data_IF_661086720342
#
_entry.id   IF_661086720342
#
_cell.length_a   1.000
_cell.length_b   1.000
_cell.length_c   1.000
_cell.angle_alpha   90.00
_cell.angle_beta   90.00
_cell.angle_gamma   90.00
#
_symmetry.space_group_name_H-M   'P 1'
#
loop_
_entity.id
_entity.type
_entity.pdbx_description
1 polymer ?
#
# COMPACT_ATOMS: atom_id res chain seq x y z
N UNK A 1 -55.21 -57.96 57.75
CA UNK A 1 -55.74 -57.04 56.41
C UNK A 1 -54.75 -55.92 56.63
N UNK A 2 -54.91 -55.07 58.16
CA UNK A 2 -54.52 -53.75 58.64
C UNK A 2 -52.76 -53.99 58.85
N UNK A 3 -52.01 -55.02 58.38
CA UNK A 3 -50.70 -54.65 58.53
C UNK A 3 -50.56 -54.30 57.11
N UNK A 4 -50.89 -54.76 56.05
CA UNK A 4 -50.56 -54.60 55.21
C UNK A 4 -50.74 -53.11 53.93
N UNK A 5 -51.34 -52.66 54.58
CA UNK A 5 -52.35 -51.23 54.30
C UNK A 5 -50.62 -50.04 54.94
N UNK A 6 -50.51 -50.43 55.97
CA UNK A 6 -49.73 -50.04 56.55
C UNK A 6 -48.16 -49.54 56.30
N UNK A 7 -48.02 -50.88 55.36
CA UNK A 7 -46.51 -51.01 54.94
C UNK A 7 -46.17 -49.94 53.91
N UNK A 8 -47.85 -50.72 52.67
CA UNK A 8 -47.74 -49.58 51.62
C UNK A 8 -47.46 -47.85 51.83
N UNK A 9 -48.39 -47.77 52.56
CA UNK A 9 -48.51 -46.41 53.03
C UNK A 9 -46.62 -45.93 53.42
N UNK A 10 -46.07 -46.65 54.23
CA UNK A 10 -44.53 -45.95 54.36
C UNK A 10 -44.04 -46.28 53.01
N UNK A 11 -43.75 -47.18 52.42
CA UNK A 11 -43.01 -46.84 51.31
C UNK A 11 -43.49 -46.09 49.75
N UNK A 12 -44.52 -45.79 50.16
CA UNK A 12 -45.28 -44.38 49.08
C UNK A 12 -44.57 -43.16 49.51
N UNK A 13 -44.73 -42.86 51.16
CA UNK A 13 -43.87 -41.88 51.62
C UNK A 13 -41.97 -41.76 50.89
N UNK A 14 -41.94 -42.85 51.69
CA UNK A 14 -40.35 -42.67 50.95
C UNK A 14 -40.24 -42.47 49.68
N UNK A 15 -41.22 -42.90 48.52
CA UNK A 15 -41.04 -43.13 47.24
C UNK A 15 -41.48 -41.38 46.77
N UNK A 16 -42.03 -40.75 47.51
CA UNK A 16 -43.16 -39.07 47.20
C UNK A 16 -41.56 -38.50 47.56
N UNK A 17 -40.69 -38.69 49.15
CA UNK A 17 -39.60 -37.94 49.41
C UNK A 17 -38.50 -38.26 48.78
N UNK A 18 -38.02 -39.22 47.91
CA UNK A 18 -37.21 -39.71 47.16
C UNK A 18 -37.23 -39.10 45.52
N UNK A 19 -38.41 -38.88 45.74
CA UNK A 19 -38.85 -38.41 44.08
C UNK A 19 -38.67 -36.54 44.26
N UNK A 20 -38.94 -36.14 45.08
CA UNK A 20 -38.75 -34.46 45.99
C UNK A 20 -37.51 -34.59 45.59
N UNK A 21 -36.72 -35.21 46.66
CA UNK A 21 -35.76 -34.86 46.93
C UNK A 21 -34.67 -34.67 45.30
N UNK A 22 -34.81 -36.02 44.42
CA UNK A 22 -34.68 -35.87 43.07
C UNK A 22 -34.77 -34.70 42.25
N UNK A 23 -35.80 -34.35 42.25
CA UNK A 23 -36.42 -32.91 41.99
C UNK A 23 -35.35 -31.53 42.09
N UNK A 24 -35.64 -31.42 43.41
CA UNK A 24 -35.17 -30.49 44.07
C UNK A 24 -33.49 -30.55 43.97
N UNK A 25 -32.97 -31.83 43.52
CA UNK A 25 -31.07 -32.11 43.07
C UNK A 25 -30.90 -31.70 41.69
N UNK A 26 -31.72 -32.24 40.67
CA UNK A 26 -31.74 -31.93 39.05
C UNK A 26 -32.58 -30.20 39.44
N UNK A 27 -33.11 -29.56 39.92
CA UNK A 27 -33.43 -28.14 40.08
C UNK A 27 -32.17 -27.57 40.39
N UNK A 28 -31.40 -27.49 41.82
CA UNK A 28 -30.15 -27.26 41.88
C UNK A 28 -28.62 -27.63 41.16
N UNK A 29 -28.98 -28.91 40.68
CA UNK A 29 -27.57 -29.12 39.37
C UNK A 29 -27.71 -28.35 38.28
N UNK A 30 -28.77 -28.53 37.61
CA UNK A 30 -29.11 -27.09 37.13
C UNK A 30 -28.90 -25.99 36.77
N UNK A 31 -29.32 -25.05 38.10
CA UNK A 31 -29.02 -23.94 38.78
C UNK A 31 -27.22 -23.42 38.59
N UNK A 32 -26.58 -24.67 39.19
CA UNK A 32 -25.07 -25.06 39.32
C UNK A 32 -24.58 -24.67 37.70
N UNK A 33 -24.72 -25.39 36.93
CA UNK A 33 -24.25 -25.42 35.34
C UNK A 33 -25.02 -24.57 35.07
N UNK A 34 -25.63 -23.15 35.17
CA UNK A 34 -26.23 -22.28 34.51
C UNK A 34 -25.42 -21.53 34.88
N UNK A 35 -25.13 -21.33 36.17
CA UNK A 35 -23.90 -20.33 36.69
C UNK A 35 -22.64 -20.74 36.52
N UNK A 36 -22.54 -21.74 36.09
CA UNK A 36 -21.00 -22.14 36.02
C UNK A 36 -20.70 -21.71 34.47
N UNK A 37 -21.66 -22.07 33.29
CA UNK A 37 -21.70 -21.57 32.42
C UNK A 37 -21.74 -20.07 32.51
N UNK A 38 -22.42 -18.83 33.12
CA UNK A 38 -22.16 -17.62 32.94
C UNK A 38 -20.84 -17.33 33.30
N UNK A 39 -20.34 -17.64 34.22
CA UNK A 39 -19.10 -17.17 34.77
C UNK A 39 -17.94 -17.92 33.99
N UNK A 40 -18.30 -18.90 33.27
CA UNK A 40 -17.06 -19.57 32.50
C UNK A 40 -17.11 -18.26 30.89
N UNK A 41 -17.93 -18.43 30.20
CA UNK A 41 -18.79 -17.72 28.98
C UNK A 41 -17.75 -16.11 28.51
N UNK A 42 -17.56 -14.89 29.52
CA UNK A 42 -17.34 -14.30 29.61
C UNK A 42 -15.91 -14.25 29.69
N UNK A 43 -15.47 -15.20 30.72
CA UNK A 43 -13.89 -15.49 30.69
C UNK A 43 -13.02 -16.18 29.41
N UNK A 44 -14.11 -17.19 28.58
CA UNK A 44 -13.90 -17.50 27.26
C UNK A 44 -13.37 -16.48 26.61
N UNK A 45 -14.53 -15.71 26.16
CA UNK A 45 -14.38 -14.60 25.02
C UNK A 45 -13.58 -13.61 25.30
N UNK A 46 -12.82 -13.43 26.91
CA UNK A 46 -12.08 -12.43 27.03
C UNK A 46 -10.59 -12.76 26.78
N UNK A 47 -10.59 -14.37 26.67
CA UNK A 47 -9.18 -14.92 26.14
C UNK A 47 -9.10 -14.65 24.83
N UNK A 48 -10.45 -14.95 24.27
CA UNK A 48 -10.21 -15.09 22.74
C UNK A 48 -9.76 -13.69 22.14
N UNK A 49 -10.42 -12.88 23.08
CA UNK A 49 -9.67 -11.66 21.83
C UNK A 49 -8.43 -10.91 22.79
N UNK A 50 -7.96 -11.47 23.86
CA UNK A 50 -6.27 -11.49 24.45
C UNK A 50 -5.75 -11.86 23.30
N UNK A 51 -5.97 -13.05 23.16
CA UNK A 51 -4.84 -14.30 22.16
C UNK A 51 -4.69 -13.23 20.88
N UNK A 52 -6.07 -13.26 20.17
CA UNK A 52 -5.92 -12.45 18.99
C UNK A 52 -5.48 -10.63 19.23
N UNK A 53 -5.70 -10.02 19.91
CA UNK A 53 -4.89 -8.53 20.36
C UNK A 53 -3.32 -9.08 20.25
N UNK A 54 -3.15 -9.76 21.36
CA UNK A 54 -1.17 -10.37 21.53
C UNK A 54 -1.13 -10.63 20.16
N UNK A 55 -1.45 -11.48 18.81
CA UNK A 55 -1.30 -11.81 17.81
C UNK A 55 -1.43 -10.56 16.85
N UNK A 56 -2.40 -9.46 17.16
CA UNK A 56 -2.42 -8.23 16.29
C UNK A 56 -1.04 -7.64 16.38
N UNK A 57 -0.84 -7.70 17.80
CA UNK A 57 1.03 -6.81 17.92
C UNK A 57 2.12 -7.18 17.40
N UNK A 58 2.21 -8.64 17.77
CA UNK A 58 2.98 -9.10 17.00
C UNK A 58 3.06 -9.45 15.37
N UNK A 59 2.12 -9.10 14.49
CA UNK A 59 2.16 -8.95 13.41
C UNK A 59 2.17 -7.28 13.37
N UNK A 60 1.79 -6.87 13.86
CA UNK A 60 1.98 -5.22 13.93
C UNK A 60 3.61 -5.15 14.11
N UNK A 61 4.42 -5.67 14.78
CA UNK A 61 5.64 -5.81 15.09
C UNK A 61 6.56 -5.94 14.06
N UNK A 62 5.98 -7.25 13.30
CA UNK A 62 6.74 -7.53 12.09
C UNK A 62 6.67 -6.76 10.81
N UNK A 63 5.44 -6.03 10.93
CA UNK A 63 5.67 -4.90 9.81
C UNK A 63 6.43 -3.81 10.07
N UNK A 64 6.61 -3.05 11.46
CA UNK A 64 7.07 -1.94 11.84
C UNK A 64 8.53 -1.92 12.08
N UNK A 65 8.68 -3.18 12.79
CA UNK A 65 10.53 -3.23 13.76
C UNK A 65 10.92 -4.60 13.19
N UNK A 66 10.35 -5.32 12.49
CA UNK A 66 11.21 -6.41 11.74
C UNK A 66 12.06 -6.17 10.40
N UNK A 67 13.07 -6.29 10.34
CA UNK A 67 14.32 -6.62 8.89
C UNK A 67 13.13 -7.70 7.94
N UNK A 68 12.87 -8.34 8.40
CA UNK A 68 12.77 -10.03 7.99
C UNK A 68 13.98 -10.66 7.84
N UNK A 69 13.79 -11.77 6.87
CA UNK A 69 14.98 -13.06 6.95
C UNK A 69 14.81 -13.84 5.77
N UNK A 70 15.59 -13.99 4.62
CA UNK A 70 16.58 -12.73 4.19
C UNK A 70 16.39 -11.70 4.97
N UNK A 71 17.46 -10.45 4.95
CA UNK A 71 17.12 -8.68 4.97
C UNK A 71 16.90 -8.62 4.34
N UNK A 72 17.62 -9.15 3.00
CA UNK A 72 17.91 -8.45 1.60
C UNK A 72 17.08 -8.99 0.65
N UNK A 73 15.60 -9.41 1.20
CA UNK A 73 14.34 -10.33 0.37
C UNK A 73 14.02 -9.01 -0.64
N UNK A 74 14.35 -8.23 -0.63
CA UNK A 74 13.89 -7.22 -1.98
C UNK A 74 14.86 -7.48 -2.84
N UNK A 75 15.99 -8.15 -3.00
CA UNK A 75 16.71 -8.18 -4.07
C UNK A 75 16.52 -9.38 -4.60
N UNK A 76 15.68 -10.03 -3.97
CA UNK A 76 15.87 -11.98 -4.66
C UNK A 76 14.44 -11.87 -5.07
N UNK A 77 14.48 -12.09 -6.40
CA UNK A 77 13.01 -11.81 -7.39
C UNK A 77 12.13 -13.33 -7.04
N UNK A 78 12.72 -13.81 -6.55
CA UNK A 78 12.00 -15.03 -5.55
C UNK A 78 10.57 -14.85 -4.79
N UNK A 79 10.01 -15.70 -4.61
CA UNK A 79 8.59 -15.75 -3.80
C UNK A 79 9.53 -16.00 -2.22
N UNK A 80 10.07 -16.92 -2.11
CA UNK A 80 10.92 -18.00 -1.07
C UNK A 80 11.65 -16.57 -0.25
N UNK A 81 11.01 -16.14 0.82
CA UNK A 81 11.72 -15.52 2.52
C UNK A 81 11.25 -16.48 3.39
N UNK A 82 11.71 -16.47 4.63
CA UNK A 82 11.83 -16.71 5.34
C UNK A 82 10.61 -16.55 6.75
N UNK A 83 11.09 -15.07 7.06
CA UNK A 83 10.45 -14.23 7.82
C UNK A 83 9.81 -13.18 7.39
N UNK A 84 9.06 -12.45 7.36
CA UNK A 84 8.74 -11.37 6.39
C UNK A 84 9.25 -9.46 7.51
N UNK A 85 9.44 -8.58 6.82
CA UNK A 85 9.37 -7.33 7.75
C UNK A 85 10.21 -6.20 7.24
N UNK A 86 9.34 -5.47 6.98
CA UNK A 86 9.78 -4.06 6.14
C UNK A 86 10.99 -3.09 6.59
N UNK A 87 11.35 -3.60 7.86
CA UNK A 87 12.65 -2.30 8.17
C UNK A 87 13.47 -2.44 7.72
N UNK A 88 14.56 -1.23 7.36
CA UNK A 88 15.67 -1.14 6.95
C UNK A 88 16.47 -1.79 8.36
N UNK A 89 17.42 -2.85 7.85
CA UNK A 89 18.91 -3.12 8.97
C UNK A 89 19.49 -1.76 9.50
N UNK A 90 19.68 -0.75 8.75
CA UNK A 90 20.49 0.10 9.61
C UNK A 90 19.90 1.50 10.24
N UNK A 91 18.53 1.09 10.09
CA UNK A 91 17.70 2.39 10.90
C UNK A 91 16.50 2.25 11.25
N UNK A 92 15.74 3.28 11.61
CA UNK A 92 14.24 2.58 12.33
C UNK A 92 13.23 2.80 10.82
N UNK A 93 13.75 3.47 9.47
CA UNK A 93 13.08 3.74 8.33
C UNK A 93 12.74 2.48 8.39
N UNK A 94 11.18 2.24 7.28
CA UNK A 94 10.28 1.66 6.81
C UNK A 94 12.07 1.15 5.10
N UNK A 95 12.38 0.20 4.74
CA UNK A 95 13.18 0.15 3.57
C UNK A 95 12.25 -0.08 2.49
N UNK A 96 12.38 1.39 1.65
CA UNK A 96 11.65 1.92 0.36
C UNK A 96 11.59 0.59 -0.97
N UNK A 97 12.85 -0.28 -1.01
CA UNK A 97 12.63 -1.29 -1.90
C UNK A 97 11.70 -2.54 -1.39
N UNK A 98 11.42 -2.65 -0.23
CA UNK A 98 10.66 -3.88 0.18
C UNK A 98 9.33 -3.45 0.44
N UNK A 99 9.01 -1.86 0.37
CA UNK A 99 7.78 -1.39 -0.28
C UNK A 99 7.42 -1.77 -1.17
N UNK A 100 8.66 -1.02 -2.36
CA UNK A 100 8.35 -1.54 -3.56
C UNK A 100 7.75 -3.16 -3.86
N UNK A 101 8.32 -3.70 -3.42
CA UNK A 101 8.15 -5.33 -3.63
C UNK A 101 6.87 -5.63 -3.24
N UNK A 102 6.38 -5.04 -2.42
CA UNK A 102 4.83 -5.34 -1.56
C UNK A 102 3.90 -4.88 -2.40
N UNK A 103 4.37 -3.77 -3.44
CA UNK A 103 3.49 -2.84 -4.22
C UNK A 103 3.19 -3.91 -5.23
N UNK A 104 1.97 -4.31 -5.37
CA UNK A 104 0.72 -5.17 -6.32
C UNK A 104 1.62 -5.35 -7.87
N UNK A 105 1.23 -3.64 -8.10
CA UNK A 105 1.58 -3.22 -9.19
C UNK A 105 3.01 -3.39 -10.39
N UNK A 106 3.67 -3.66 -8.90
CA UNK A 106 5.31 -4.17 -9.33
C UNK A 106 5.41 -5.13 -10.10
N UNK A 107 6.57 -4.96 -10.70
CA UNK A 107 7.06 -6.16 -11.57
C UNK A 107 8.02 -7.03 -10.22
N UNK A 108 7.92 -8.02 -9.97
CA UNK A 108 7.83 -9.23 -9.09
C UNK A 108 7.05 -9.02 -8.12
N UNK A 109 5.82 -8.47 -7.60
CA UNK A 109 5.24 -8.12 -6.45
C UNK A 109 4.98 -9.54 -5.81
N UNK A 110 5.43 -9.16 -4.32
CA UNK A 110 4.86 -10.67 -3.70
C UNK A 110 3.29 -10.31 -3.26
N UNK A 111 3.24 -12.14 -3.70
CA UNK A 111 1.12 -11.87 -3.10
C UNK A 111 1.32 -12.03 -1.84
N UNK A 112 -0.18 -11.97 -1.79
CA UNK A 112 -0.66 -11.85 -0.56
C UNK A 112 -0.33 -13.46 0.58
N UNK A 113 -0.94 -14.22 -0.43
CA UNK A 113 -0.72 -15.77 0.79
C UNK A 113 0.75 -15.64 0.90
N UNK A 114 2.00 -15.50 0.31
CA UNK A 114 3.42 -15.25 0.99
C UNK A 114 3.21 -14.43 1.48
N UNK A 115 3.36 -13.08 1.93
CA UNK A 115 3.13 -12.61 2.63
C UNK A 115 3.00 -13.09 4.07
N UNK A 116 1.30 -13.93 3.72
CA UNK A 116 0.70 -14.33 5.06
C UNK A 116 1.29 -15.46 5.67
N UNK A 117 1.42 -16.49 5.35
CA UNK A 117 2.53 -17.66 5.11
C UNK A 117 3.65 -17.45 5.77
N UNK A 118 4.72 -15.85 5.70
CA UNK A 118 6.14 -16.12 6.43
C UNK A 118 5.78 -14.97 7.63
N UNK A 119 4.18 -14.25 7.70
CA UNK A 119 3.68 -13.83 9.29
C UNK A 119 3.34 -14.68 9.85
N UNK A 120 3.00 -15.55 9.88
CA UNK A 120 2.12 -16.26 10.96
C UNK A 120 1.65 -17.65 9.82
N UNK A 121 2.33 -19.02 10.79
CA UNK A 121 2.21 -20.21 10.08
C UNK A 121 0.79 -20.71 10.83
N UNK A 122 -0.60 -19.72 10.54
CA UNK A 122 -2.22 -19.94 11.05
C UNK A 122 -2.63 -19.61 9.85
N UNK A 123 -3.44 -20.25 9.43
CA UNK A 123 -4.05 -19.72 8.05
C UNK A 123 -5.60 -18.75 8.62
N UNK A 124 -6.10 -18.60 9.67
CA UNK A 124 -6.41 -17.37 10.27
C UNK A 124 -6.88 -16.45 10.76
N UNK A 125 -5.68 -15.24 9.77
CA UNK A 125 -5.60 -13.72 9.69
C UNK A 125 -5.46 -13.26 8.89
N UNK A 126 -6.64 -12.28 8.86
CA UNK A 126 -6.09 -11.34 7.94
C UNK A 126 -5.83 -9.88 7.71
N UNK A 127 -5.28 -9.04 6.93
CA UNK A 127 -4.19 -8.07 6.93
C UNK A 127 -4.26 -7.19 5.96
N UNK A 128 -4.31 -5.76 6.44
CA UNK A 128 -4.40 -4.95 5.47
C UNK A 128 -3.61 -4.03 5.56
N UNK A 129 -2.32 -3.61 4.45
CA UNK A 129 -1.23 -2.77 5.16
C UNK A 129 -1.65 -1.35 3.84
N UNK A 130 -0.94 -0.10 4.09
CA UNK A 130 -1.34 1.29 3.52
C UNK A 130 -0.56 2.06 3.84
N UNK A 131 0.11 2.78 2.91
CA UNK A 131 0.75 3.64 3.06
C UNK A 131 0.56 4.99 2.31
N UNK A 132 0.26 6.24 2.81
CA UNK A 132 -0.03 7.19 2.44
C UNK A 132 0.60 8.44 2.66
N UNK A 133 0.42 9.54 1.80
CA UNK A 133 1.00 10.39 2.39
C UNK A 133 0.39 11.16 3.37
N UNK A 134 0.92 12.55 4.44
CA UNK A 134 0.63 12.73 5.30
C UNK A 134 -0.77 13.89 4.99
N UNK A 135 -0.27 15.02 4.06
CA UNK A 135 -1.35 15.67 3.13
C UNK A 135 -1.61 15.61 1.48
N UNK A 136 -3.02 15.95 1.51
CA UNK A 136 -3.03 15.76 -0.26
C UNK A 136 -2.63 16.61 -1.26
N UNK A 137 -2.45 16.33 -2.23
CA UNK A 137 -2.33 17.15 -3.70
C UNK A 137 -3.21 16.93 -4.36
N UNK A 138 -4.06 17.69 -4.89
CA UNK A 138 -4.79 16.93 -6.25
C UNK A 138 -4.21 17.75 -7.79
N UNK A 139 -4.46 17.40 -8.56
CA UNK A 139 -3.58 17.98 -9.58
C UNK A 139 -4.59 17.62 -11.28
N UNK A 140 -4.23 18.78 -12.00
CA UNK A 140 -5.54 18.38 -13.51
C UNK A 140 -4.42 18.90 -14.55
N UNK A 141 -4.31 18.00 -15.85
CA UNK A 141 -4.01 19.02 -16.77
C UNK A 141 -5.04 18.59 -17.82
N UNK A 142 -5.11 19.93 -18.55
CA UNK A 142 -5.97 20.27 -19.61
C UNK A 142 -5.23 20.73 -20.82
N UNK A 143 -5.16 19.89 -21.81
CA UNK A 143 -4.48 20.05 -23.22
C UNK A 143 -4.85 20.73 -23.97
N UNK A 144 -4.10 22.17 -24.16
CA UNK A 144 -5.20 23.18 -25.47
C UNK A 144 -4.14 24.13 -25.59
N UNK A 145 -4.45 24.31 -27.13
CA UNK A 145 -3.47 25.15 -28.09
C UNK A 145 -3.96 26.78 -28.15
N UNK A 146 -3.29 27.57 -27.67
CA UNK A 146 -1.77 27.54 -27.83
C UNK A 146 -0.91 27.06 -26.37
N UNK A 147 -1.86 26.99 -25.65
CA UNK A 147 -1.72 27.24 -23.86
C UNK A 147 -2.36 25.87 -23.11
N UNK A 148 -1.62 25.12 -23.03
CA UNK A 148 -1.95 24.24 -21.35
C UNK A 148 -2.05 25.11 -20.61
N UNK A 149 -3.66 24.35 -19.80
CA UNK A 149 -3.53 24.40 -18.10
C UNK A 149 -3.35 23.24 -17.57
N UNK A 150 -3.08 23.91 -16.01
CA UNK A 150 -2.44 23.28 -15.32
C UNK A 150 -3.21 23.50 -13.56
N UNK A 151 -4.38 22.89 -13.45
CA UNK A 151 -4.96 23.31 -11.92
C UNK A 151 -4.29 22.17 -10.70
N UNK A 152 -4.25 23.05 -9.43
CA UNK A 152 -3.58 21.77 -8.82
C UNK A 152 -4.06 22.51 -7.37
N UNK A 153 -4.07 21.85 -6.75
CA UNK A 153 -4.66 22.02 -5.03
C UNK A 153 -4.03 20.99 -3.89
N UNK A 154 -3.98 21.79 -2.95
CA UNK A 154 -3.60 21.06 -1.96
C UNK A 154 -4.10 21.05 -0.47
N UNK A 155 -4.35 20.40 0.08
CA UNK A 155 -4.97 20.41 1.23
C UNK A 155 -4.45 21.43 2.97
N UNK A 156 -3.23 22.02 2.17
CA UNK A 156 -2.49 23.26 3.24
C UNK A 156 -1.85 24.29 2.35
N UNK A 157 -2.36 25.42 2.62
CA UNK A 157 -1.57 26.28 1.93
C UNK A 157 -0.26 26.75 1.70
N UNK A 158 0.46 27.75 0.84
CA UNK A 158 1.77 28.06 1.03
C UNK A 158 2.89 26.89 0.62
N UNK A 159 2.13 25.94 0.32
CA UNK A 159 3.04 24.84 -0.54
C UNK A 159 4.40 25.16 -1.16
N UNK A 160 4.97 24.47 -1.52
CA UNK A 160 6.45 24.40 -2.44
C UNK A 160 5.86 23.56 -3.42
N UNK A 161 5.72 24.01 -4.79
CA UNK A 161 5.07 22.71 -6.26
C UNK A 161 6.10 22.92 -6.91
N UNK A 162 6.75 21.94 -7.36
CA UNK A 162 7.49 21.69 -8.44
C UNK A 162 6.21 20.74 -9.64
N UNK A 163 6.12 21.04 -10.41
CA UNK A 163 5.48 20.92 -12.05
C UNK A 163 6.22 20.34 -13.14
N UNK A 164 5.86 19.09 -13.10
CA UNK A 164 6.82 18.52 -14.58
C UNK A 164 5.64 18.27 -15.46
N UNK A 165 5.95 18.80 -16.84
CA UNK A 165 5.02 18.00 -17.91
C UNK A 165 5.97 17.15 -18.60
N UNK A 166 5.54 15.75 -19.39
CA UNK A 166 6.55 14.86 -19.95
C UNK A 166 5.63 14.72 -21.02
N UNK A 167 6.37 14.79 -22.28
CA UNK A 167 5.57 14.45 -23.28
C UNK A 167 5.78 13.22 -23.80
N UNK A 168 4.70 12.97 -24.80
CA UNK A 168 5.20 11.50 -25.92
C UNK A 168 6.07 10.76 -25.81
N UNK A 169 7.37 11.61 -26.40
CA UNK A 169 8.28 11.29 -26.42
C UNK A 169 9.32 11.15 -25.40
N UNK A 170 8.89 11.18 -24.33
CA UNK A 170 9.73 10.98 -22.57
C UNK A 170 10.18 12.48 -22.22
N UNK A 171 10.67 13.25 -23.37
CA UNK A 171 11.30 14.51 -23.35
C UNK A 171 9.93 15.30 -21.93
N UNK A 172 10.90 16.54 -21.24
CA UNK A 172 10.21 17.04 -20.44
C UNK A 172 10.01 18.58 -20.91
N UNK A 173 8.70 18.71 -21.13
CA UNK A 173 8.79 20.11 -22.22
C UNK A 173 8.09 21.47 -20.66
N UNK A 174 7.64 20.78 -19.82
CA UNK A 174 7.53 22.02 -19.16
C UNK A 174 7.82 21.56 -17.72
N UNK A 175 8.46 22.73 -16.98
CA UNK A 175 8.86 22.41 -15.41
C UNK A 175 8.80 23.74 -14.85
N UNK A 176 8.25 23.90 -13.73
CA UNK A 176 8.34 24.83 -12.64
C UNK A 176 8.41 24.95 -10.96
N UNK A 177 8.86 25.56 -10.37
CA UNK A 177 9.08 25.53 -9.43
C UNK A 177 8.16 26.95 -8.55
N UNK A 178 6.94 26.45 -7.89
CA UNK A 178 6.77 27.80 -7.30
C UNK A 178 5.68 27.61 -6.02
N UNK A 179 5.14 28.55 -5.37
CA UNK A 179 4.34 28.03 -4.33
C UNK A 179 2.19 28.07 -4.54
N UNK A 180 1.88 27.08 -3.84
CA UNK A 180 0.32 27.28 -4.32
C UNK A 180 0.02 28.64 -3.17
N UNK A 181 -0.52 29.40 -2.94
CA UNK A 181 -1.82 30.41 -2.21
C UNK A 181 -1.84 30.01 -0.85
N UNK A 182 -2.46 30.98 -0.16
CA UNK A 182 -2.64 30.61 1.28
C UNK A 182 -4.14 29.34 1.36
N UNK A 183 -4.21 29.13 0.49
CA UNK A 183 -5.63 28.47 0.91
C UNK A 183 -4.99 26.70 0.13
N UNK A 184 -4.20 26.70 -0.70
CA UNK A 184 -3.67 25.34 -1.62
C UNK A 184 -3.96 25.46 -3.18
N UNK A 185 -4.28 26.71 -3.47
CA UNK A 185 -4.72 26.42 -5.02
C UNK A 185 -3.34 27.16 -5.68
N UNK A 186 -3.46 26.23 -7.20
CA UNK A 186 -2.29 26.85 -7.77
C UNK A 186 -2.71 26.50 -9.28
N UNK A 187 -3.04 27.62 -10.04
CA UNK A 187 -3.10 27.50 -11.64
C UNK A 187 -1.77 28.25 -12.25
N UNK A 188 -1.51 26.90 -13.35
CA UNK A 188 -0.47 27.64 -14.14
C UNK A 188 -0.81 27.37 -15.22
N UNK A 189 -0.27 28.22 -16.66
CA UNK A 189 -0.60 28.03 -18.29
C UNK A 189 0.66 27.91 -18.37
N UNK A 190 1.01 26.70 -19.47
CA UNK A 190 2.12 26.58 -20.04
C UNK A 190 1.87 26.44 -21.62
N UNK A 191 3.05 26.50 -22.57
CA UNK A 191 2.70 26.81 -23.93
C UNK A 191 2.86 25.07 -24.18
N UNK A 192 1.94 24.82 -24.96
CA UNK A 192 1.69 24.06 -25.91
C UNK A 192 2.51 23.84 -27.35
N UNK A 193 2.46 25.91 -27.92
CA UNK A 193 2.23 25.84 -29.32
C UNK A 193 1.07 25.62 -30.08
N UNK A 194 1.31 26.56 -31.32
CA UNK A 194 0.34 26.61 -32.37
C UNK A 194 -0.21 25.45 -33.29
N UNK A 195 1.19 24.31 -33.47
CA UNK A 195 0.86 23.66 -34.15
C UNK A 195 0.05 22.19 -33.13
N UNK A 196 -0.30 21.29 -34.16
CA UNK A 196 -0.97 19.93 -33.94
C UNK A 196 0.00 19.11 -32.33
N UNK A 197 -0.59 18.96 -31.71
CA UNK A 197 0.13 17.68 -30.33
C UNK A 197 0.61 16.36 -30.75
N UNK A 198 1.79 15.95 -30.27
CA UNK A 198 2.21 15.38 -30.93
C UNK A 198 1.40 14.07 -30.27
N UNK A 199 0.83 13.13 -30.83
CA UNK A 199 0.12 11.72 -30.50
C UNK A 199 1.12 10.87 -29.59
N UNK A 200 0.55 10.69 -28.55
CA UNK A 200 0.20 9.46 -27.32
C UNK A 200 -0.21 10.07 -25.84
N UNK A 201 0.77 10.03 -25.06
CA UNK A 201 0.69 10.27 -23.62
C UNK A 201 1.21 11.27 -23.24
N UNK A 202 0.42 12.41 -22.67
CA UNK A 202 1.11 13.44 -21.53
C UNK A 202 1.06 13.00 -19.86
N UNK A 203 2.00 13.27 -19.47
CA UNK A 203 1.99 12.95 -17.83
C UNK A 203 2.32 14.12 -17.49
N UNK A 204 1.66 15.02 -16.83
CA UNK A 204 1.75 15.76 -15.81
C UNK A 204 2.38 14.85 -14.23
N UNK A 205 3.40 15.25 -13.84
CA UNK A 205 4.17 14.84 -12.18
C UNK A 205 3.78 16.11 -11.64
N UNK A 206 3.26 16.23 -10.33
CA UNK A 206 3.46 17.28 -9.40
C UNK A 206 4.34 16.50 -7.87
N UNK A 207 5.34 17.38 -7.72
CA UNK A 207 5.61 17.21 -6.25
C UNK A 207 5.08 18.49 -5.58
N UNK A 208 4.82 18.14 -4.16
CA UNK A 208 4.58 19.00 -3.31
C UNK A 208 4.78 19.02 -2.08
N UNK A 209 5.60 20.00 -1.52
CA UNK A 209 6.18 19.90 0.03
C UNK A 209 5.53 20.87 0.65
N UNK A 210 4.79 21.20 1.78
CA UNK A 210 4.18 21.55 2.84
C UNK A 210 5.18 22.45 3.41
N UNK A 211 4.58 23.79 4.27
CA UNK A 211 5.93 25.26 4.85
C UNK A 211 6.32 23.92 6.25
N UNK A 212 5.93 22.80 7.01
CA UNK A 212 6.40 21.60 7.70
C UNK A 212 7.29 20.75 7.36
N UNK A 213 7.64 20.90 5.63
CA UNK A 213 8.59 19.54 5.21
C UNK A 213 7.90 18.56 4.59
N UNK A 214 6.77 18.50 5.10
CA UNK A 214 6.17 16.76 4.80
C UNK A 214 6.08 17.14 3.39
N UNK A 215 6.06 15.79 2.30
CA UNK A 215 5.95 15.58 0.90
C UNK A 215 4.33 15.15 0.54
N UNK A 216 4.19 15.69 -0.66
CA UNK A 216 3.05 14.54 -1.34
C UNK A 216 3.27 14.46 -3.16
N UNK A 217 2.77 13.66 -3.80
CA UNK A 217 3.29 13.53 -5.07
C UNK A 217 1.59 13.45 -5.47
N UNK A 218 1.40 13.99 -7.15
CA UNK A 218 0.46 13.64 -7.69
C UNK A 218 0.69 13.47 -8.94
N UNK A 219 0.03 12.75 -9.91
CA UNK A 219 0.52 12.83 -11.78
C UNK A 219 -1.04 12.27 -12.23
N UNK A 220 -1.26 12.72 -13.35
CA UNK A 220 -2.33 13.07 -14.49
C UNK A 220 -1.53 12.49 -15.37
N UNK A 221 -2.33 11.57 -16.36
CA UNK A 221 -2.11 10.71 -17.82
C UNK A 221 -3.27 11.11 -18.63
N UNK A 222 -2.67 12.27 -19.34
CA UNK A 222 -3.77 12.58 -20.61
C UNK A 222 -3.34 11.81 -21.85
N UNK A 223 -4.25 10.93 -22.33
CA UNK A 223 -3.26 10.26 -23.70
C UNK A 223 -4.55 11.49 -24.61
N UNK A 224 -4.16 11.35 -26.05
CA UNK A 224 -4.38 12.11 -27.19
C UNK A 224 -4.38 11.08 -28.49
N UNK A 225 -4.18 10.01 -28.33
CA UNK A 225 -3.97 8.86 -29.84
C UNK A 225 -5.03 7.55 -29.01
N UNK A 226 -4.44 6.39 -29.48
CA UNK A 226 -4.97 5.05 -29.41
C UNK A 226 -4.06 4.49 -28.85
N UNK A 227 -4.52 3.83 -27.27
CA UNK A 227 -3.63 3.35 -26.38
C UNK A 227 -3.59 1.98 -26.77
N UNK A 228 -2.50 1.05 -25.95
CA UNK A 228 -2.56 -0.07 -26.75
C UNK A 228 -1.94 -1.29 -24.91
N UNK A 229 -2.21 -2.09 -25.18
CA UNK A 229 -2.35 -2.67 -23.69
C UNK A 229 -0.75 -3.64 -24.33
N UNK A 230 0.44 -3.26 -23.62
CA UNK A 230 1.49 -3.51 -24.49
C UNK A 230 2.09 -4.44 -23.13
N UNK A 231 1.65 -5.10 -22.10
CA UNK A 231 1.99 -6.13 -21.14
C UNK A 231 3.06 -4.80 -20.13
N UNK A 232 3.08 -3.99 -20.59
CA UNK A 232 4.24 -3.05 -19.24
C UNK A 232 4.01 -3.35 -18.11
N UNK A 233 5.10 -3.60 -17.24
CA UNK A 233 5.38 -3.80 -16.20
C UNK A 233 6.52 -3.21 -15.70
N UNK A 234 6.59 -2.95 -14.49
CA UNK A 234 8.07 -2.35 -13.57
C UNK A 234 8.19 -2.42 -12.05
N UNK A 235 9.18 -2.58 -12.09
CA UNK A 235 10.04 -2.32 -10.66
C UNK A 235 10.68 -1.56 -10.50
N UNK A 236 10.84 0.08 -9.41
CA UNK A 236 11.68 0.93 -9.25
C UNK A 236 12.50 0.54 -7.62
N UNK A 237 13.91 0.17 -7.83
CA UNK A 237 14.52 -0.15 -6.32
C UNK A 237 15.75 0.86 -6.64
N UNK A 238 16.18 1.31 -5.46
CA UNK A 238 17.60 1.88 -4.91
C UNK A 238 18.78 0.51 -5.97
N UNK A 239 19.98 0.73 -6.22
CA UNK A 239 20.81 -0.29 -6.55
C UNK A 239 21.79 -0.65 -5.51
N UNK A 240 21.42 -1.88 -4.97
CA UNK A 240 22.57 -2.42 -3.43
C UNK A 240 23.56 -2.09 -3.69
N UNK A 241 24.30 -1.75 -5.01
CA UNK A 241 25.92 -1.54 -4.95
C UNK A 241 25.66 -0.23 -5.07
N UNK A 242 24.99 0.74 -5.74
CA UNK A 242 25.41 1.97 -6.23
C UNK A 242 24.68 2.89 -5.48
N UNK A 243 24.77 4.02 -4.59
CA UNK A 243 24.51 4.87 -3.70
C UNK A 243 23.87 5.88 -4.68
N UNK A 244 22.85 6.41 -4.99
CA UNK A 244 22.13 7.49 -5.72
C UNK A 244 21.58 6.93 -6.98
N UNK A 245 21.85 5.60 -7.52
CA UNK A 245 21.20 4.90 -8.65
C UNK A 245 20.02 4.22 -8.59
N UNK A 246 19.12 4.44 -9.26
CA UNK A 246 17.64 3.20 -9.39
C UNK A 246 18.31 2.14 -10.54
N UNK A 247 17.75 1.32 -10.33
CA UNK A 247 18.01 -0.23 -10.56
C UNK A 247 16.41 0.00 -11.06
N UNK A 248 15.70 0.27 -12.37
CA UNK A 248 14.38 0.18 -12.60
C UNK A 248 14.60 -1.22 -13.42
N UNK A 249 14.05 -2.12 -13.34
CA UNK A 249 13.55 -3.48 -14.21
C UNK A 249 12.39 -3.24 -14.70
N UNK A 250 12.13 -3.94 -16.14
CA UNK A 250 10.62 -3.67 -17.08
C UNK A 250 10.69 -5.35 -17.39
N UNK A 251 9.09 -5.34 -18.04
CA UNK A 251 8.72 -6.31 -18.68
C UNK A 251 7.73 -5.88 -19.81
N UNK A 252 7.77 -6.27 -20.46
CA UNK A 252 6.70 -6.49 -21.88
C UNK A 252 6.98 -7.46 -22.47
N UNK A 253 5.38 -6.93 -23.62
CA UNK A 253 5.05 -8.15 -24.74
C UNK A 253 5.73 -8.74 -25.69
N UNK A 254 7.04 -7.84 -25.92
CA UNK A 254 7.53 -7.89 -26.85
C UNK A 254 7.80 -7.54 -28.23
N UNK A 255 6.86 -6.80 -28.24
CA UNK A 255 6.28 -6.13 -29.57
C UNK A 255 6.74 -4.86 -29.40
N UNK A 256 7.27 -4.39 -28.88
CA UNK A 256 7.85 -3.09 -28.78
C UNK A 256 9.02 -2.08 -29.73
N UNK A 257 8.67 -1.06 -30.14
CA UNK A 257 9.84 -0.80 -30.91
C UNK A 257 10.56 0.19 -30.19
N UNK A 258 9.93 0.87 -29.44
CA UNK A 258 10.59 1.88 -28.45
C UNK A 258 10.52 1.56 -26.85
N UNK A 259 11.38 1.42 -25.93
CA UNK A 259 10.91 1.68 -24.87
C UNK A 259 11.74 2.87 -23.45
N UNK A 260 11.21 3.52 -23.15
CA UNK A 260 12.02 5.02 -22.60
C UNK A 260 11.56 4.85 -21.05
N UNK A 261 12.85 5.14 -20.02
CA UNK A 261 12.02 5.20 -19.02
C UNK A 261 12.86 7.11 -18.42
N UNK A 262 11.75 7.32 -18.02
CA UNK A 262 12.10 8.86 -17.43
C UNK A 262 12.11 8.84 -16.05
N UNK A 263 13.23 9.58 -15.42
CA UNK A 263 12.65 9.60 -13.73
C UNK A 263 12.87 11.65 -13.37
N UNK A 264 11.80 11.20 -12.74
CA UNK A 264 11.64 12.80 -12.10
C UNK A 264 11.78 13.12 -10.65
N UNK A 265 12.47 14.44 -9.97
CA UNK A 265 12.37 14.76 -8.80
C UNK A 265 12.56 15.51 -8.36
N UNK A 266 12.33 15.99 -7.21
CA UNK A 266 12.22 17.89 -6.76
C UNK A 266 13.56 17.94 -6.77
N UNK A 267 13.75 19.46 -7.16
CA UNK A 267 15.11 19.97 -7.17
C UNK A 267 14.82 21.50 -6.75
N UNK A 268 16.17 22.13 -6.12
CA UNK A 268 16.71 23.12 -5.63
C UNK A 268 16.78 24.44 -7.02
N UNK A 269 16.49 25.49 -6.24
CA UNK A 269 16.42 26.66 -7.43
C UNK A 269 17.47 26.51 -8.69
N UNK A 270 17.92 27.08 -9.72
CA UNK A 270 18.58 26.72 -10.62
C UNK A 270 18.92 24.65 -11.10
N UNK A 271 18.64 24.01 -10.25
CA UNK A 271 19.26 22.95 -10.73
C UNK A 271 17.85 22.30 -11.75
N UNK A 272 17.04 22.58 -12.37
CA UNK A 272 16.38 22.27 -13.19
C UNK A 272 16.99 21.12 -14.44
N UNK A 273 18.00 21.35 -14.65
CA UNK A 273 18.52 20.62 -15.98
C UNK A 273 19.17 18.96 -14.81
N UNK A 274 18.77 19.17 -13.45
CA UNK A 274 19.38 17.79 -13.15
C UNK A 274 18.11 17.18 -12.15
N UNK A 275 16.86 17.87 -12.71
CA UNK A 275 15.77 17.18 -12.26
C UNK A 275 15.24 16.06 -12.76
N UNK A 276 15.68 15.68 -13.62
CA UNK A 276 15.12 14.84 -14.65
C UNK A 276 16.00 13.92 -15.52
N UNK A 277 16.25 12.56 -15.78
CA UNK A 277 17.19 11.95 -16.91
C UNK A 277 16.24 10.95 -17.41
N UNK A 278 16.49 10.63 -18.66
CA UNK A 278 15.77 9.82 -19.03
C UNK A 278 17.12 8.87 -20.45
N UNK A 279 16.40 7.49 -20.41
CA UNK A 279 17.32 6.51 -21.20
C UNK A 279 16.55 6.24 -21.93
N UNK A 280 16.81 6.05 -23.15
CA UNK A 280 15.87 5.27 -24.56
C UNK A 280 16.55 4.11 -25.10
N UNK A 281 15.49 3.02 -25.28
CA UNK A 281 16.39 1.96 -25.81
C UNK A 281 15.31 1.24 -26.82
N UNK A 282 16.01 1.12 -28.22
CA UNK A 282 15.24 0.89 -29.62
C UNK A 282 14.95 -0.60 -29.54
N UNK A 283 14.07 -1.29 -29.96
CA UNK A 283 14.06 -2.34 -30.42
C UNK A 283 14.11 -2.85 -29.00
N UNK A 284 13.71 -2.94 -27.71
CA UNK A 284 14.06 -3.40 -26.80
C UNK A 284 13.79 -5.24 -26.56
N UNK A 285 14.53 -5.86 -25.29
CA UNK A 285 13.71 -7.33 -25.72
C UNK A 285 12.00 -6.94 -24.35
N UNK A 286 12.01 -8.15 -24.09
CA UNK A 286 10.79 -8.44 -23.45
C UNK A 286 11.08 -7.89 -21.80
N UNK A 287 11.98 -7.89 -21.52
CA UNK A 287 12.83 -7.58 -20.23
C UNK A 287 14.26 -6.81 -20.31
N UNK A 288 14.08 -5.71 -19.71
CA UNK A 288 15.22 -4.09 -19.83
C UNK A 288 15.67 -3.86 -18.58
N UNK A 289 16.60 -3.72 -18.25
CA UNK A 289 17.05 -3.04 -17.00
C UNK A 289 17.71 -1.12 -17.17
N UNK A 290 16.55 -0.21 -16.64
CA UNK A 290 17.50 1.16 -16.87
C UNK A 290 18.04 1.15 -15.73
N UNK A 291 19.29 2.01 -15.52
CA UNK A 291 20.02 2.53 -14.46
C UNK A 291 20.13 4.46 -14.41
N UNK A 292 19.12 4.62 -13.50
CA UNK A 292 19.02 6.09 -14.15
C UNK A 292 19.38 6.51 -12.53
N UNK A 293 19.78 8.05 -12.23
CA UNK A 293 19.60 8.53 -11.00
C UNK A 293 18.63 8.56 -10.32
N UNK A 294 19.02 9.11 -8.91
CA UNK A 294 17.84 8.82 -7.56
C UNK A 294 18.62 9.86 -6.86
N UNK A 295 17.66 10.69 -6.48
CA UNK A 295 18.18 11.19 -5.04
C UNK A 295 18.19 10.14 -3.86
N UNK A 296 19.58 10.21 -2.75
CA UNK A 296 19.13 9.67 -1.75
C UNK A 296 18.32 9.62 -1.09
N UNK A 297 17.92 10.81 -0.93
CA UNK A 297 16.99 11.12 -0.10
C UNK A 297 15.92 11.84 -0.67
N UNK A 298 14.64 11.29 0.16
CA UNK A 298 12.97 11.71 -0.56
C UNK A 298 12.59 10.92 -1.63
N UNK A 299 11.80 11.51 -2.11
CA UNK A 299 10.94 11.36 -3.88
C UNK A 299 11.28 11.29 -4.81
N UNK A 300 11.01 10.21 -5.96
CA UNK A 300 10.76 10.48 -7.59
C UNK A 300 9.72 9.72 -7.71
N UNK A 301 9.66 10.06 -8.83
CA UNK A 301 8.70 9.36 -9.81
C UNK A 301 9.33 8.85 -11.18
N UNK A 302 8.86 7.52 -11.67
CA UNK A 302 9.67 6.97 -12.60
C UNK A 302 8.64 6.77 -13.71
N UNK A 303 8.59 7.12 -15.04
CA UNK A 303 7.33 6.94 -16.07
C UNK A 303 7.89 6.04 -17.08
N UNK A 304 7.46 5.00 -17.20
CA UNK A 304 7.81 3.78 -18.35
C UNK A 304 6.95 4.06 -19.33
N UNK A 305 7.44 4.68 -20.64
CA UNK A 305 6.80 4.24 -21.81
C UNK A 305 7.34 3.42 -23.19
N UNK A 306 6.31 2.82 -23.92
CA UNK A 306 6.32 1.88 -24.68
C UNK A 306 6.03 2.21 -25.94
N UNK A 307 6.23 2.20 -27.08
CA UNK A 307 5.57 2.60 -28.13
C UNK A 307 5.66 1.49 -29.34
N UNK A 308 4.53 1.00 -30.09
CA UNK A 308 4.77 0.20 -30.82
C UNK A 308 3.70 0.22 -31.89
N UNK A 309 3.91 -0.42 -33.16
CA UNK A 309 2.85 -0.41 -34.19
C UNK A 309 1.34 -0.13 -33.77
N UNK A 310 1.18 -0.78 -33.10
CA UNK A 310 -0.27 -0.89 -32.09
C UNK A 310 -0.75 0.08 -31.55
N UNK A 311 0.11 0.72 -31.03
CA UNK A 311 -0.02 2.07 -30.42
C UNK A 311 1.15 2.76 -28.89
N UNK A 312 0.21 3.42 -28.13
CA UNK A 312 1.22 4.03 -26.84
C UNK A 312 0.73 3.49 -25.81
N UNK A 313 1.74 2.90 -25.31
CA UNK A 313 1.42 2.05 -23.35
C UNK A 313 2.33 3.32 -22.15
N UNK A 314 1.73 3.67 -21.15
CA UNK A 314 2.42 4.66 -20.23
C UNK A 314 2.34 3.91 -18.63
N UNK A 315 3.47 3.43 -18.24
CA UNK A 315 3.15 3.07 -16.64
C UNK A 315 3.93 4.19 -15.88
N UNK A 316 3.21 4.41 -14.42
CA UNK A 316 3.84 5.56 -13.84
C UNK A 316 3.91 4.96 -12.28
N UNK A 317 5.59 5.41 -11.74
CA UNK A 317 5.57 4.47 -10.26
C UNK A 317 6.31 5.72 -9.28
N UNK A 318 5.79 5.86 -8.19
CA UNK A 318 6.44 6.72 -6.97
C UNK A 318 7.38 6.06 -6.61
N UNK A 319 8.29 6.62 -6.20
CA UNK A 319 9.82 5.93 -5.16
C UNK A 319 9.91 6.82 -4.54
N UNK A 320 9.46 6.45 -2.81
CA UNK A 320 9.08 5.06 -1.98
C UNK A 320 7.87 5.08 -2.58
N UNK A 321 6.80 3.83 -2.53
CA UNK A 321 5.83 3.70 -3.63
C UNK A 321 4.53 4.05 -2.23
N UNK A 322 3.81 4.63 -2.52
CA UNK A 322 2.36 4.90 -2.08
C UNK A 322 1.56 3.40 -1.95
N UNK A 323 1.11 3.24 -1.00
CA UNK A 323 0.20 1.98 -1.07
C UNK A 323 -1.35 2.09 -0.44
N UNK A 324 -1.63 3.30 -1.88
CA UNK A 324 -3.24 3.41 -1.64
C UNK A 324 -4.08 3.35 -2.65
N UNK A 325 -3.79 2.52 -3.91
CA UNK A 325 -4.72 2.15 -4.84
C UNK A 325 -5.70 0.85 -3.97
N UNK A 326 -7.02 0.82 -5.21
CA UNK A 326 -8.04 0.15 -4.52
C UNK A 326 -7.80 -1.23 -5.11
N UNK A 327 -7.98 -2.55 -4.20
CA UNK A 327 -8.19 -3.64 -4.18
C UNK A 327 -8.48 -4.48 -5.22
N UNK A 328 -7.33 -5.57 -4.88
CA UNK A 328 -6.86 -6.84 -5.06
C UNK A 328 -6.13 -7.62 -4.89
N UNK A 329 -5.37 -7.51 -3.53
CA UNK A 329 -4.06 -7.45 -3.28
C UNK A 329 -4.12 -7.26 -1.87
N UNK A 330 -2.96 -7.90 -0.84
CA UNK A 330 -2.56 -7.46 -0.10
C UNK A 330 -2.43 -5.73 0.73
N UNK A 331 -2.11 -5.10 -0.17
CA UNK A 331 -1.81 -3.98 -0.05
C UNK A 331 -2.78 -2.71 -0.73
N UNK A 332 -3.08 -1.54 -0.23
CA UNK A 332 -4.13 -0.81 -0.82
C UNK A 332 -5.18 -0.35 0.12
N UNK A 333 -5.76 0.71 -0.23
CA UNK A 333 -6.94 1.28 0.49
C UNK A 333 -8.31 0.85 0.16
N UNK A 334 -9.07 0.03 1.36
CA UNK A 334 -10.17 -0.93 1.19
C UNK A 334 -10.77 -1.05 2.42
N UNK A 335 -12.40 -1.06 2.32
CA UNK A 335 -13.24 -1.31 3.87
C UNK A 335 -12.60 -2.87 4.30
N UNK A 336 -12.09 -3.03 5.64
CA UNK A 336 -12.34 -4.41 6.39
C UNK A 336 -13.51 -4.82 5.59
N UNK A 337 -13.44 -6.41 5.91
CA UNK A 337 -14.52 -6.92 5.14
C UNK A 337 -16.04 -6.96 6.17
N UNK A 338 -17.26 -6.55 5.12
CA UNK A 338 -18.09 -6.52 6.19
C UNK A 338 -18.34 -7.43 7.35
N UNK A 339 -18.69 -7.01 8.25
CA UNK A 339 -19.00 -7.70 9.65
C UNK A 339 -17.78 -8.21 10.21
N UNK A 340 -16.13 -7.62 9.94
CA UNK A 340 -15.14 -8.40 10.73
C UNK A 340 -14.95 -7.02 11.99
N UNK A 341 -14.66 -7.47 13.40
CA UNK A 341 -13.89 -6.59 13.90
C UNK A 341 -12.42 -7.06 13.57
N UNK A 342 -11.59 -5.83 13.30
CA UNK A 342 -10.34 -5.27 13.07
C UNK A 342 -9.79 -4.26 14.36
N UNK A 343 -8.35 -4.82 14.33
CA UNK A 343 -7.70 -4.18 15.29
C UNK A 343 -6.64 -2.99 13.95
N UNK A 344 -6.88 -2.07 14.51
CA UNK A 344 -6.06 -0.97 13.27
C UNK A 344 -4.97 -0.16 14.49
N UNK A 345 -3.77 -0.49 13.18
CA UNK A 345 -2.38 0.61 13.94
C UNK A 345 -2.26 1.70 13.29
N UNK A 346 -2.11 2.25 13.54
CA UNK A 346 -1.68 3.57 12.65
C UNK A 346 -0.31 4.11 13.54
N UNK A 347 1.17 4.24 12.77
CA UNK A 347 2.06 5.13 12.50
C UNK A 347 2.55 5.96 12.07
N UNK A 348 3.02 7.03 11.84
CA UNK A 348 3.76 7.91 11.55
C UNK A 348 5.16 6.90 10.91
N UNK A 349 5.68 6.78 9.95
CA UNK A 349 6.65 6.05 9.68
C UNK A 349 7.69 7.07 8.81
N UNK A 350 8.80 7.10 8.60
CA UNK A 350 9.77 7.77 7.73
C UNK A 350 10.31 6.62 6.49
N UNK A 351 10.21 7.33 5.66
CA UNK A 351 10.94 6.72 4.30
C UNK A 351 11.78 7.40 3.63
N UNK A 352 13.11 7.11 3.55
CA UNK A 352 13.68 8.22 2.46
C UNK A 352 14.02 9.58 3.26
N UNK A 353 13.68 9.77 4.40
CA UNK A 353 13.61 11.01 5.04
C UNK A 353 12.67 11.62 5.08
N UNK A 354 11.41 11.07 3.87
CA UNK A 354 10.07 11.46 4.35
C UNK A 354 9.38 10.86 5.28
N UNK A 355 7.89 11.46 5.62
CA UNK A 355 7.26 11.43 6.35
C UNK A 355 6.25 10.86 5.90
N UNK A 356 5.29 9.48 6.41
CA UNK A 356 4.04 8.82 5.60
C UNK A 356 3.36 8.23 7.04
N UNK A 357 2.15 8.28 6.44
CA UNK A 357 0.99 7.78 7.37
C UNK A 357 0.76 6.15 6.96
N UNK A 358 1.07 5.34 7.88
CA UNK A 358 0.77 3.71 7.58
C UNK A 358 0.22 3.50 8.41
N UNK A 359 -0.89 2.39 7.85
CA UNK A 359 -1.80 2.22 8.42
C UNK A 359 -2.07 0.38 8.43
N UNK A 360 -2.45 0.15 8.99
CA UNK A 360 -2.25 -1.92 9.72
C UNK A 360 -3.42 -2.08 9.95
N UNK A 361 -4.37 -3.09 9.71
CA UNK A 361 -5.79 -3.37 9.90
C UNK A 361 -5.10 -5.21 9.88
N UNK A 362 -5.98 -5.37 10.95
CA UNK A 362 -5.78 -7.03 11.06
C UNK A 362 -7.05 -7.22 11.55
N UNK A 363 -7.74 -8.60 11.19
CA UNK A 363 -8.88 -9.15 11.32
C UNK A 363 -8.53 -10.55 11.50
N UNK A 364 -9.26 -11.58 12.44
CA UNK A 364 -9.71 -12.50 12.09
C UNK A 364 -10.41 -13.36 10.87
N UNK A 365 -9.84 -14.53 10.05
CA UNK A 365 -10.40 -15.11 9.23
C UNK A 365 -11.73 -15.94 9.41
#
# INVERSE_FOLDING_TARGET
MKRRILRNKKGQIQGVDFALAMVIFMIMFAEIIVLSLSFLEPKYQNLGSRAFESRADQIADAFFLSTGYPNDWEYDYGSEFHSFGLRDISSTELDPNKISRINPLSLYSISYENVKGNLSRETQVGFQFTITSIFDVDSTLTLSQPLGLIDITTSVGDCTIWVFVVAPNSSVIYTQRTLTDGVGDLSVFFPTGSGLLPSGYYTLVVFAQSPGGLFAIDYVNVNTDTTADLGLEMLVQEDAANSGQANIQTANDGTLTDLRATMLYPYQFGGELLSNETITIGSPSASENFNLRIPSNGTSVTLLSGESVAGYSRIVTVFPSLLDDEFGTAFGYGIVPENKEAIRFEKLVIIRECIFKAVLYVWAE
#
